data_IF_267445122588
#
_entry.id   IF_267445122588
#
_cell.length_a   1.000
_cell.length_b   1.000
_cell.length_c   1.000
_cell.angle_alpha   90.00
_cell.angle_beta   90.00
_cell.angle_gamma   90.00
#
_symmetry.space_group_name_H-M   'P 1'
#
loop_
_entity.id
_entity.type
_entity.pdbx_description
1 polymer ?
#
# COMPACT_ATOMS: atom_id res chain seq x y z
N UNK A 1 2.67 -14.70 16.29
CA UNK A 1 2.80 -15.27 15.01
C UNK A 1 2.78 -15.17 13.86
N UNK A 2 4.70 -15.53 12.94
CA UNK A 2 4.86 -15.27 12.16
C UNK A 2 4.10 -15.45 10.57
N UNK A 3 3.25 -14.40 10.26
CA UNK A 3 2.38 -14.02 9.01
C UNK A 3 3.36 -14.73 7.70
N UNK A 4 4.42 -14.59 7.86
CA UNK A 4 4.92 -14.66 6.46
C UNK A 4 4.50 -16.21 5.74
N UNK A 5 4.47 -17.06 6.61
CA UNK A 5 4.39 -18.39 5.98
C UNK A 5 2.78 -19.39 5.46
N UNK A 6 1.85 -17.98 6.30
CA UNK A 6 0.70 -18.87 5.56
C UNK A 6 0.35 -18.84 4.41
N UNK A 7 -0.43 -19.76 4.34
CA UNK A 7 -0.39 -21.00 2.59
C UNK A 7 -1.55 -19.73 1.44
N UNK A 8 -2.33 -18.62 2.36
CA UNK A 8 -2.56 -17.06 1.60
C UNK A 8 -1.92 -16.35 1.16
N UNK A 9 -0.66 -16.21 1.67
CA UNK A 9 0.38 -15.22 2.01
C UNK A 9 1.57 -16.10 0.53
N UNK A 10 1.68 -17.12 1.11
CA UNK A 10 2.57 -18.02 -0.09
C UNK A 10 1.50 -18.01 -1.28
N UNK A 11 0.71 -18.09 -1.89
CA UNK A 11 -0.45 -18.46 -2.67
C UNK A 11 0.31 -16.82 -3.46
N UNK A 12 -0.62 -15.98 -3.00
CA UNK A 12 -0.54 -14.54 -3.35
C UNK A 12 1.32 -14.17 -4.24
N UNK A 13 2.15 -14.51 -3.08
CA UNK A 13 3.64 -14.36 -3.63
C UNK A 13 4.11 -15.16 -4.57
N UNK A 14 3.76 -16.33 -4.42
CA UNK A 14 4.23 -17.17 -5.43
C UNK A 14 3.21 -16.80 -7.23
N UNK A 15 2.05 -17.02 -7.37
CA UNK A 15 0.96 -17.19 -7.79
C UNK A 15 0.83 -15.38 -8.40
N UNK A 16 1.05 -14.63 -7.79
CA UNK A 16 0.36 -13.34 -8.15
C UNK A 16 1.47 -12.61 -8.38
N UNK A 17 2.48 -12.07 -7.16
CA UNK A 17 2.90 -11.06 -7.24
C UNK A 17 4.59 -11.36 -7.87
N UNK A 18 5.07 -12.46 -7.78
CA UNK A 18 6.36 -12.37 -8.26
C UNK A 18 6.17 -12.68 -9.58
N UNK A 19 5.16 -13.25 -10.37
CA UNK A 19 5.06 -13.43 -11.77
C UNK A 19 4.87 -11.87 -12.08
N UNK A 20 4.06 -11.04 -12.47
CA UNK A 20 3.58 -9.80 -12.05
C UNK A 20 5.08 -9.10 -12.11
N UNK A 21 5.71 -8.83 -11.26
CA UNK A 21 6.96 -8.34 -11.25
C UNK A 21 8.23 -8.78 -12.53
N UNK A 22 8.28 -10.57 -12.27
CA UNK A 22 8.94 -10.56 -13.23
C UNK A 22 8.69 -10.09 -14.34
N UNK A 23 6.92 -10.25 -14.90
CA UNK A 23 6.96 -9.46 -16.50
C UNK A 23 7.36 -8.37 -16.28
N UNK A 24 7.44 -7.08 -15.62
CA UNK A 24 7.76 -5.91 -15.59
C UNK A 24 9.50 -5.50 -15.81
N UNK A 25 9.69 -6.45 -14.88
CA UNK A 25 11.05 -6.71 -15.00
C UNK A 25 11.84 -6.50 -16.62
N UNK A 26 11.41 -6.97 -17.30
CA UNK A 26 11.91 -7.01 -18.33
C UNK A 26 11.58 -5.61 -19.66
N UNK A 27 10.77 -4.89 -18.77
CA UNK A 27 10.50 -3.57 -19.32
C UNK A 27 11.13 -2.32 -18.27
N UNK A 28 11.78 -3.20 -17.36
CA UNK A 28 12.90 -1.78 -16.14
C UNK A 28 14.12 -1.50 -16.62
N UNK A 29 14.55 -0.46 -16.41
CA UNK A 29 16.00 -0.60 -16.67
C UNK A 29 16.79 -1.06 -15.24
N UNK A 30 17.88 -1.78 -15.85
CA UNK A 30 18.71 -2.24 -14.59
C UNK A 30 20.21 -1.29 -14.57
N UNK A 31 21.00 -1.91 -13.15
CA UNK A 31 22.34 -1.05 -13.15
C UNK A 31 23.59 -2.18 -12.94
N UNK A 32 24.14 -2.15 -13.45
CA UNK A 32 25.45 -3.05 -13.61
C UNK A 32 26.83 -2.66 -13.26
N UNK A 33 27.68 -3.28 -12.97
CA UNK A 33 28.93 -2.66 -12.62
C UNK A 33 29.50 -1.76 -10.99
N UNK A 34 30.39 -1.85 -10.54
CA UNK A 34 30.75 -1.46 -9.23
C UNK A 34 30.14 0.24 -9.02
N UNK A 35 29.47 1.07 -10.63
CA UNK A 35 29.19 2.44 -10.61
C UNK A 35 27.83 2.37 -11.25
N UNK A 36 27.17 1.58 -11.07
CA UNK A 36 25.86 0.73 -11.08
C UNK A 36 25.19 2.07 -12.19
N UNK A 37 25.82 1.93 -13.23
CA UNK A 37 25.58 2.40 -14.75
C UNK A 37 24.51 2.02 -14.91
N UNK A 38 23.56 2.76 -15.47
CA UNK A 38 22.31 2.31 -16.21
C UNK A 38 21.99 1.73 -17.41
N UNK A 39 21.51 0.77 -17.42
CA UNK A 39 21.01 -0.01 -18.81
C UNK A 39 19.95 -0.13 -19.24
N UNK A 40 19.35 0.42 -19.84
CA UNK A 40 17.79 0.30 -21.01
C UNK A 40 17.41 -0.65 -20.88
N UNK A 41 15.93 -1.18 -20.71
CA UNK A 41 15.43 -2.35 -21.06
C UNK A 41 15.13 -2.46 -22.53
N UNK A 42 15.36 -3.66 -23.33
CA UNK A 42 14.89 -3.94 -24.70
C UNK A 42 13.65 -3.97 -25.02
N UNK A 43 12.96 -2.21 -25.34
CA UNK A 43 11.22 -2.85 -25.42
C UNK A 43 11.15 -2.99 -26.66
N UNK A 44 9.38 -3.69 -27.35
CA UNK A 44 9.03 -3.99 -28.46
C UNK A 44 8.54 -2.99 -28.73
N UNK A 45 7.68 -2.97 -30.11
CA UNK A 45 6.84 -2.01 -30.72
C UNK A 45 5.71 -2.12 -29.82
N UNK A 46 4.94 -0.54 -29.27
CA UNK A 46 4.12 -0.51 -27.95
C UNK A 46 4.23 -0.54 -26.99
N UNK A 47 5.69 -0.57 -26.41
CA UNK A 47 5.89 -1.00 -25.17
C UNK A 47 6.65 0.21 -24.90
N UNK A 48 6.28 1.00 -23.32
CA UNK A 48 7.36 1.89 -22.70
C UNK A 48 8.02 1.38 -21.59
N UNK A 49 8.70 1.74 -21.13
CA UNK A 49 9.69 1.67 -20.29
C UNK A 49 8.60 1.93 -18.87
N UNK A 50 9.03 0.87 -18.00
CA UNK A 50 8.38 1.17 -16.35
C UNK A 50 9.39 1.69 -15.49
N UNK A 51 8.83 2.01 -14.68
CA UNK A 51 9.56 2.62 -13.40
C UNK A 51 8.79 2.09 -12.20
N UNK A 52 9.68 1.28 -11.54
CA UNK A 52 9.11 0.80 -10.22
C UNK A 52 9.41 1.86 -9.20
N UNK A 53 8.32 2.41 -8.42
CA UNK A 53 8.53 3.57 -7.00
C UNK A 53 7.48 2.42 -6.27
N UNK A 54 8.20 2.19 -5.01
CA UNK A 54 8.20 1.91 -4.09
C UNK A 54 7.67 2.99 -3.02
N UNK A 55 6.26 2.27 -2.24
CA UNK A 55 6.28 3.83 -1.04
C UNK A 55 5.84 2.65 0.07
N UNK A 56 5.96 3.63 0.89
CA UNK A 56 5.59 2.86 2.82
C UNK A 56 5.35 4.38 3.37
N UNK A 57 5.20 4.18 4.77
CA UNK A 57 5.39 5.07 5.70
C UNK A 57 6.00 5.04 7.08
N UNK A 58 6.53 5.73 7.61
CA UNK A 58 7.18 5.60 8.72
C UNK A 58 7.16 6.39 10.43
N UNK A 59 7.02 6.10 11.49
CA UNK A 59 6.88 6.93 12.53
C UNK A 59 8.39 7.03 12.67
N UNK A 60 8.41 8.59 13.51
CA UNK A 60 9.60 8.53 14.33
C UNK A 60 9.15 9.31 15.71
N UNK A 61 9.55 8.86 16.63
CA UNK A 61 9.21 9.75 18.51
C UNK A 61 9.50 10.59 18.89
N UNK A 62 9.36 11.04 19.38
CA UNK A 62 10.60 12.17 20.25
C UNK A 62 11.53 11.57 20.95
N UNK A 63 10.93 10.72 21.94
CA UNK A 63 11.31 9.80 22.68
C UNK A 63 12.12 8.59 22.18
N UNK A 64 12.53 8.04 20.81
CA UNK A 64 13.43 7.00 20.07
C UNK A 64 14.80 7.72 20.12
N UNK A 65 15.48 6.52 21.01
CA UNK A 65 16.86 6.73 21.45
C UNK A 65 17.23 5.26 21.12
N UNK A 66 18.53 5.12 21.30
CA UNK A 66 19.28 3.86 21.58
C UNK A 66 18.68 3.35 22.65
N UNK A 67 18.76 1.86 23.06
CA UNK A 67 18.26 1.11 24.13
C UNK A 67 19.19 0.87 24.84
N UNK A 68 20.52 1.16 24.46
CA UNK A 68 22.08 1.01 25.18
C UNK A 68 23.23 1.80 24.98
N UNK A 69 23.69 1.82 26.06
CA UNK A 69 24.81 2.98 26.24
C UNK A 69 25.53 2.32 27.25
N UNK A 70 27.19 2.42 27.24
CA UNK A 70 28.35 2.34 27.76
C UNK A 70 28.19 3.65 28.79
N UNK A 71 28.40 3.59 30.06
CA UNK A 71 28.39 4.41 30.81
C UNK A 71 29.63 4.18 31.96
N UNK A 72 29.88 5.36 32.37
CA UNK A 72 30.90 5.47 33.25
C UNK A 72 30.68 5.09 34.90
N UNK A 73 31.29 4.61 35.97
CA UNK A 73 30.73 4.23 37.29
C UNK A 73 29.70 5.57 37.78
N UNK A 74 28.65 5.33 38.35
CA UNK A 74 27.90 6.58 39.15
C UNK A 74 26.88 7.34 38.37
N UNK A 75 27.31 7.43 36.47
CA UNK A 75 26.14 7.74 35.78
C UNK A 75 25.32 6.79 35.43
N UNK A 76 24.19 7.80 35.15
CA UNK A 76 22.38 6.93 34.57
C UNK A 76 21.95 7.74 33.70
N UNK A 77 21.57 7.34 32.88
CA UNK A 77 20.54 8.11 31.82
C UNK A 77 19.28 7.69 32.10
N UNK A 78 18.61 8.99 32.48
CA UNK A 78 16.95 8.58 32.56
C UNK A 78 16.48 9.48 31.09
N UNK A 79 15.85 8.28 30.89
CA UNK A 79 15.38 8.31 29.22
C UNK A 79 13.77 8.67 29.84
N UNK A 80 12.93 9.32 29.21
CA UNK A 80 11.01 9.31 29.59
C UNK A 80 10.98 8.15 28.94
N UNK A 81 9.80 7.46 29.85
CA UNK A 81 9.15 6.48 29.74
C UNK A 81 8.38 6.44 28.41
N UNK A 82 7.77 7.51 28.01
CA UNK A 82 6.71 7.51 27.00
C UNK A 82 7.48 7.68 25.40
N UNK A 83 6.93 6.87 24.45
CA UNK A 83 7.61 7.87 23.09
C UNK A 83 7.45 8.92 22.94
N UNK A 84 6.43 9.55 23.42
CA UNK A 84 6.44 11.17 22.94
C UNK A 84 5.68 11.39 22.00
N UNK A 85 5.77 12.68 21.52
CA UNK A 85 4.96 12.89 20.21
C UNK A 85 5.30 12.09 19.16
N UNK A 86 4.41 11.89 17.95
CA UNK A 86 5.11 11.07 16.67
C UNK A 86 5.19 12.63 15.32
N UNK A 87 6.29 11.78 14.31
CA UNK A 87 6.06 12.75 13.14
C UNK A 87 6.08 11.21 12.43
N UNK A 88 4.97 11.59 11.72
CA UNK A 88 4.55 10.17 10.65
C UNK A 88 5.37 10.74 9.23
N UNK A 89 5.81 10.26 8.80
CA UNK A 89 6.53 10.73 7.06
C UNK A 89 5.90 9.22 6.50
N UNK A 90 5.58 9.67 4.81
CA UNK A 90 5.05 9.05 4.25
C UNK A 90 6.42 9.37 2.28
N UNK A 91 6.51 8.37 1.89
CA UNK A 91 7.74 8.75 0.96
C UNK A 91 7.85 7.92 -0.17
N UNK A 92 8.27 8.06 -1.56
CA UNK A 92 8.52 7.06 -2.24
C UNK A 92 10.18 6.84 -2.57
N UNK A 93 10.46 5.75 -3.04
CA UNK A 93 11.91 5.36 -3.44
C UNK A 93 11.76 4.88 -4.98
N UNK A 94 12.49 5.03 -5.71
CA UNK A 94 13.02 4.38 -6.97
C UNK A 94 14.18 4.35 -7.01
N UNK A 95 14.81 3.37 -7.57
CA UNK A 95 16.06 2.85 -8.12
C UNK A 95 17.13 3.45 -8.78
N UNK A 96 16.34 4.60 -9.83
CA UNK A 96 16.83 5.91 -10.29
C UNK A 96 17.57 6.70 -10.09
N UNK A 97 15.97 7.46 -9.12
CA UNK A 97 16.77 8.60 -8.30
C UNK A 97 16.58 8.42 -6.85
N UNK A 98 16.60 7.30 -6.10
CA UNK A 98 16.06 7.13 -4.37
C UNK A 98 15.08 8.21 -4.17
N UNK A 99 14.99 9.02 -3.38
CA UNK A 99 13.87 10.28 -3.10
C UNK A 99 13.54 10.45 -4.71
N UNK A 100 11.79 10.85 -4.50
CA UNK A 100 11.39 11.60 -5.33
C UNK A 100 11.22 12.81 -5.56
N UNK A 101 12.36 13.67 -5.47
CA UNK A 101 12.60 15.19 -5.41
C UNK A 101 12.42 15.28 -6.89
N UNK A 102 11.50 16.80 -7.38
CA UNK A 102 11.45 17.33 -8.38
C UNK A 102 12.61 18.78 -7.87
N UNK A 103 13.60 19.22 -9.18
CA UNK A 103 14.25 19.96 -9.54
C UNK A 103 14.47 20.69 -10.35
N UNK A 104 14.47 22.14 -10.27
CA UNK A 104 14.55 23.54 -11.04
C UNK A 104 15.70 22.98 -11.84
N UNK A 105 16.08 24.17 -13.28
CA UNK A 105 16.95 23.86 -14.13
C UNK A 105 18.51 24.86 -13.09
N UNK A 106 18.63 25.07 -12.06
CA UNK A 106 19.03 25.48 -10.96
C UNK A 106 19.50 24.37 -10.21
N UNK A 107 19.55 23.32 -10.23
CA UNK A 107 19.39 22.52 -8.73
C UNK A 107 18.58 22.46 -7.80
N UNK A 108 17.67 23.64 -7.39
CA UNK A 108 16.91 24.18 -5.95
C UNK A 108 15.98 22.63 -6.18
N UNK A 109 15.27 22.20 -5.18
CA UNK A 109 13.80 21.44 -5.09
C UNK A 109 13.31 22.21 -4.96
N UNK A 110 11.89 21.88 -6.03
CA UNK A 110 10.77 22.56 -6.08
C UNK A 110 9.71 21.54 -5.50
N UNK A 111 10.13 20.98 -5.59
CA UNK A 111 8.44 19.67 -5.46
C UNK A 111 9.19 18.21 -4.67
N UNK A 112 8.69 18.06 -3.68
CA UNK A 112 9.25 16.94 -2.88
C UNK A 112 7.89 16.12 -2.42
N UNK A 113 8.41 14.68 -2.93
CA UNK A 113 7.25 13.72 -2.64
C UNK A 113 6.87 13.37 -1.22
N UNK A 114 7.94 13.23 -0.72
CA UNK A 114 7.94 13.14 0.75
C UNK A 114 6.79 13.97 1.67
N UNK A 115 6.15 13.75 2.35
CA UNK A 115 4.69 14.51 3.33
C UNK A 115 5.44 14.18 4.72
N UNK A 116 4.99 15.25 5.42
CA UNK A 116 5.48 15.02 7.19
C UNK A 116 4.50 15.56 7.65
N UNK A 117 3.63 14.83 8.57
CA UNK A 117 2.92 15.23 9.53
C UNK A 117 3.05 15.11 10.69
N UNK A 118 2.37 15.47 11.92
CA UNK A 118 2.40 16.05 13.12
C UNK A 118 1.33 15.55 13.85
N UNK A 119 0.63 14.32 14.21
CA UNK A 119 -0.46 14.31 14.48
C UNK A 119 -1.25 14.56 16.00
N UNK A 120 -1.96 14.64 16.74
CA UNK A 120 -1.52 15.26 17.95
C UNK A 120 -3.45 15.91 18.08
N UNK A 121 -3.65 16.10 19.22
CA UNK A 121 -4.97 17.02 19.86
C UNK A 121 -5.01 18.06 19.25
N UNK A 122 -3.83 18.90 18.78
CA UNK A 122 -3.62 19.80 18.43
C UNK A 122 -3.06 19.86 16.76
N UNK A 123 -2.48 18.56 16.24
CA UNK A 123 -1.91 18.43 15.43
C UNK A 123 -1.99 18.62 13.71
N UNK A 124 -1.25 17.86 13.08
CA UNK A 124 -2.05 17.78 11.53
C UNK A 124 -3.05 16.28 11.34
N UNK A 125 -4.44 16.53 10.50
CA UNK A 125 -5.15 15.32 10.56
C UNK A 125 -4.57 13.79 9.82
N UNK A 126 -4.61 12.97 10.48
CA UNK A 126 -3.91 11.78 9.97
C UNK A 126 -4.13 11.51 8.97
N UNK A 127 -2.92 11.14 7.72
CA UNK A 127 -3.23 10.90 6.69
C UNK A 127 -4.45 9.71 5.56
N UNK A 128 -4.77 10.55 4.86
CA UNK A 128 -5.80 10.23 4.11
C UNK A 128 -5.18 9.34 2.71
N UNK A 129 -6.26 8.24 1.75
CA UNK A 129 -5.81 8.23 0.38
C UNK A 129 -5.95 9.26 -0.48
N UNK A 130 -7.08 10.24 -0.12
CA UNK A 130 -6.54 11.42 -1.19
C UNK A 130 -5.62 12.41 -1.21
N UNK A 131 -5.10 12.42 -0.36
CA UNK A 131 -3.65 13.36 -0.23
C UNK A 131 -2.40 12.43 -0.62
N UNK A 132 -2.59 11.28 -0.30
CA UNK A 132 -1.50 10.67 -0.79
C UNK A 132 -1.86 10.55 -2.41
N UNK A 133 -2.62 10.37 -3.17
CA UNK A 133 -2.94 10.19 -4.51
C UNK A 133 -2.67 11.58 -5.30
N UNK A 134 -3.16 12.68 -4.72
CA UNK A 134 -2.84 14.13 -5.81
C UNK A 134 -1.71 14.50 -6.40
N UNK A 135 -0.69 14.71 -4.81
CA UNK A 135 0.24 15.60 -4.76
C UNK A 135 1.24 14.81 -5.47
N UNK A 136 1.27 13.29 -5.04
CA UNK A 136 2.51 12.35 -4.96
C UNK A 136 2.83 12.28 -6.63
N UNK A 137 1.43 11.42 -7.03
CA UNK A 137 1.60 11.24 -8.65
C UNK A 137 1.81 11.90 -9.41
N UNK A 138 1.12 13.37 -9.23
CA UNK A 138 2.14 14.64 -10.60
C UNK A 138 3.38 14.48 -10.21
N UNK A 139 4.47 14.69 -8.91
CA UNK A 139 5.53 14.60 -8.80
C UNK A 139 6.15 13.47 -9.71
N UNK A 140 5.98 11.98 -9.31
CA UNK A 140 6.33 10.80 -10.44
C UNK A 140 5.76 11.28 -11.57
N UNK A 141 5.11 11.32 -11.90
CA UNK A 141 4.39 11.44 -13.60
C UNK A 141 5.61 12.36 -14.22
N UNK A 142 5.68 13.91 -13.64
CA UNK A 142 6.51 14.68 -13.84
C UNK A 142 8.21 14.10 -13.74
N UNK A 143 8.35 13.53 -12.99
CA UNK A 143 9.47 12.54 -12.61
C UNK A 143 10.37 11.76 -13.92
N UNK A 144 8.99 11.23 -14.32
CA UNK A 144 9.48 9.85 -15.48
C UNK A 144 8.03 10.40 -16.72
N UNK A 145 8.34 11.45 -17.27
CA UNK A 145 7.45 11.52 -18.93
C UNK A 145 7.66 10.91 -20.04
N UNK A 146 6.55 10.11 -19.98
CA UNK A 146 6.39 8.97 -20.86
C UNK A 146 6.47 7.62 -20.91
N UNK A 147 7.13 7.12 -19.38
CA UNK A 147 7.27 5.37 -19.31
C UNK A 147 5.68 5.32 -18.07
N UNK A 148 5.90 4.26 -18.17
CA UNK A 148 4.90 3.44 -17.54
C UNK A 148 5.39 3.67 -15.76
N UNK A 149 4.37 3.99 -14.91
CA UNK A 149 4.93 3.79 -13.52
C UNK A 149 4.24 2.42 -12.47
N UNK A 150 4.94 1.80 -11.96
CA UNK A 150 4.50 0.51 -11.44
C UNK A 150 4.69 0.87 -9.95
N UNK A 151 3.50 1.78 -9.35
CA UNK A 151 3.26 1.69 -7.86
C UNK A 151 3.44 0.40 -7.29
N UNK A 152 4.01 0.40 -5.96
CA UNK A 152 4.17 -0.42 -5.16
C UNK A 152 3.64 -0.20 -3.55
N UNK A 153 2.91 -0.85 -3.04
CA UNK A 153 2.39 -0.45 -1.46
C UNK A 153 2.23 -1.91 -1.31
N UNK A 154 2.37 -1.17 0.44
CA UNK A 154 1.97 -2.70 1.61
C UNK A 154 0.87 -2.73 0.99
N UNK A 155 0.05 -3.94 1.66
CA UNK A 155 -1.05 -4.32 1.97
C UNK A 155 -2.00 -3.66 2.92
N UNK A 156 -1.31 -2.45 3.76
CA UNK A 156 -2.31 -1.93 4.93
C UNK A 156 -3.83 -1.30 4.78
N UNK A 157 -4.37 -1.28 5.36
CA UNK A 157 -6.33 -0.77 5.13
C UNK A 157 -6.15 0.65 4.91
N UNK A 158 -5.41 0.92 4.83
CA UNK A 158 -5.22 2.31 3.80
C UNK A 158 -5.03 2.82 2.33
N UNK A 159 -4.33 1.65 2.56
CA UNK A 159 -3.71 1.65 0.64
C UNK A 159 -4.84 0.55 0.03
N UNK A 160 -5.47 -0.39 0.79
CA UNK A 160 -6.72 -1.37 0.43
C UNK A 160 -7.49 -1.21 0.59
N UNK A 161 -7.80 0.29 0.93
CA UNK A 161 -9.48 1.09 1.23
C UNK A 161 -9.93 1.04 -0.27
N UNK A 162 -11.47 0.54 -0.16
CA UNK A 162 -12.84 0.16 -1.26
C UNK A 162 -12.69 1.98 -1.35
N UNK A 163 -13.39 2.60 -2.58
CA UNK A 163 -14.28 3.47 -2.76
C UNK A 163 -15.75 4.05 -1.82
N UNK A 164 -15.83 5.27 -1.49
CA UNK A 164 -16.76 5.62 -0.62
C UNK A 164 -18.47 5.14 -1.12
N UNK A 165 -18.89 4.33 -2.32
CA UNK A 165 -19.51 3.53 -2.28
C UNK A 165 -19.68 1.99 -2.68
N UNK A 166 -18.24 1.91 -2.35
CA UNK A 166 -17.89 0.06 -2.57
C UNK A 166 -19.12 -0.94 -2.12
N UNK A 167 -19.05 -1.78 -2.79
CA UNK A 167 -20.09 -3.24 -2.52
C UNK A 167 -19.47 -3.88 -1.07
N UNK A 168 -20.62 -3.80 -0.09
CA UNK A 168 -19.89 -4.52 1.58
C UNK A 168 -21.32 -4.87 1.95
N UNK A 169 -21.84 -6.29 1.93
CA UNK A 169 -22.37 -6.83 2.35
C UNK A 169 -22.77 -6.90 3.60
N UNK A 170 -21.43 -7.10 4.71
CA UNK A 170 -21.75 -6.66 6.39
C UNK A 170 -22.57 -5.33 6.39
N UNK A 171 -22.76 -4.16 5.78
CA UNK A 171 -23.04 -3.41 5.97
C UNK A 171 -24.50 -2.93 5.87
N UNK A 172 -25.28 -4.33 4.82
CA UNK A 172 -26.44 -4.03 4.00
C UNK A 172 -26.82 -4.77 5.33
N UNK A 173 -28.84 -3.91 5.48
CA UNK A 173 -30.00 -4.67 6.10
C UNK A 173 -30.25 -5.64 5.43
N UNK A 174 -30.98 -6.39 6.20
CA UNK A 174 -31.59 -7.82 5.47
C UNK A 174 -33.14 -7.28 4.49
N UNK A 175 -33.57 -5.99 4.66
CA UNK A 175 -34.97 -5.57 3.92
C UNK A 175 -34.53 -4.02 3.59
N UNK A 176 -34.86 -4.15 2.26
CA UNK A 176 -34.58 -2.69 1.72
C UNK A 176 -34.79 -1.64 2.73
N UNK A 177 -33.83 -0.19 2.49
CA UNK A 177 -33.91 1.09 3.21
C UNK A 177 -33.44 0.70 4.64
N UNK A 178 -33.85 1.78 5.36
CA UNK A 178 -33.34 1.87 6.60
C UNK A 178 -32.07 2.75 6.98
N UNK A 179 -31.12 3.19 8.08
CA UNK A 179 -29.88 3.04 7.90
C UNK A 179 -29.10 2.41 7.28
N UNK A 180 -28.39 2.61 6.52
CA UNK A 180 -27.38 1.80 5.17
C UNK A 180 -27.03 2.42 4.25
N UNK A 181 -25.29 2.07 4.34
CA UNK A 181 -24.88 3.56 2.89
C UNK A 181 -25.11 2.82 2.00
N UNK A 182 -25.36 3.96 0.74
CA UNK A 182 -25.40 3.83 -0.75
C UNK A 182 -24.23 2.71 -1.03
N UNK A 183 -24.61 1.86 -1.75
CA UNK A 183 -23.56 1.21 -2.82
C UNK A 183 -23.63 1.27 -4.12
N UNK A 184 -22.76 1.50 -5.10
CA UNK A 184 -22.92 1.43 -6.24
C UNK A 184 -23.64 0.42 -7.03
N UNK A 185 -23.82 0.50 -8.57
CA UNK A 185 -24.65 -0.86 -8.94
C UNK A 185 -23.00 -1.23 -9.41
N UNK A 186 -23.47 -3.28 -9.79
CA UNK A 186 -22.75 -3.73 -10.25
C UNK A 186 -23.42 -4.62 -11.47
N UNK A 187 -22.41 -5.85 -11.77
CA UNK A 187 -22.61 -6.93 -12.59
C UNK A 187 -22.79 -7.95 -12.45
N UNK A 188 -23.94 -8.75 -12.18
CA UNK A 188 -23.72 -10.29 -11.51
C UNK A 188 -22.63 -11.13 -12.23
N UNK A 189 -21.51 -11.52 -11.52
CA UNK A 189 -20.58 -11.95 -11.71
C UNK A 189 -20.76 -13.43 -12.54
N UNK A 190 -19.51 -13.87 -14.03
CA UNK A 190 -19.90 -14.76 -14.27
C UNK A 190 -19.68 -16.16 -13.38
N UNK A 191 -18.92 -15.91 -12.58
CA UNK A 191 -18.76 -17.06 -11.58
C UNK A 191 -20.26 -17.53 -10.84
N UNK A 192 -21.19 -16.62 -10.58
CA UNK A 192 -22.76 -16.91 -10.39
C UNK A 192 -23.36 -18.16 -10.69
N UNK A 193 -23.62 -19.06 -9.40
CA UNK A 193 -24.19 -20.21 -10.11
C UNK A 193 -25.27 -20.53 -11.22
N UNK A 194 -25.94 -19.45 -10.67
CA UNK A 194 -27.19 -19.67 -12.12
C UNK A 194 -26.60 -18.77 -13.11
N UNK A 195 -26.91 -19.39 -14.24
CA UNK A 195 -26.42 -18.91 -15.61
C UNK A 195 -26.97 -18.00 -15.96
N UNK A 196 -28.71 -17.67 -16.00
CA UNK A 196 -29.82 -16.54 -16.14
C UNK A 196 -29.21 -15.79 -15.66
N UNK A 197 -28.37 -15.35 -14.36
CA UNK A 197 -28.33 -14.01 -13.95
C UNK A 197 -26.69 -13.77 -14.54
N UNK A 198 -25.91 -14.40 -15.07
CA UNK A 198 -24.63 -14.01 -15.12
C UNK A 198 -24.60 -12.46 -16.68
N UNK A 199 -23.40 -11.77 -16.07
CA UNK A 199 -23.60 -10.42 -16.72
C UNK A 199 -24.94 -9.28 -16.72
N UNK A 200 -25.94 -9.64 -15.85
CA UNK A 200 -26.68 -8.85 -15.65
C UNK A 200 -26.38 -8.05 -14.79
N UNK A 201 -26.80 -6.41 -15.26
CA UNK A 201 -26.82 -5.42 -14.87
C UNK A 201 -27.47 -5.68 -13.15
N UNK A 202 -26.61 -5.26 -12.00
CA UNK A 202 -27.56 -5.49 -10.55
C UNK A 202 -27.89 -3.69 -10.34
N UNK A 203 -28.97 -3.24 -9.89
CA UNK A 203 -29.40 -2.19 -9.19
C UNK A 203 -29.08 -2.67 -7.60
N UNK A 204 -28.42 -1.26 -6.92
CA UNK A 204 -28.00 -1.39 -5.73
C UNK A 204 -29.34 -0.60 -5.02
N UNK A 205 -29.82 -0.08 -5.60
CA UNK A 205 -30.58 1.26 -5.32
C UNK A 205 -32.20 0.70 -5.54
N UNK A 206 -33.27 1.09 -4.84
CA UNK A 206 -34.80 1.15 -5.48
C UNK A 206 -34.87 2.27 -6.70
N UNK A 207 -35.63 2.22 -7.24
CA UNK A 207 -36.25 3.70 -8.06
C UNK A 207 -36.28 4.54 -7.31
N UNK A 208 -36.73 4.38 -5.98
CA UNK A 208 -37.17 5.84 -4.97
C UNK A 208 -36.07 5.93 -4.76
N UNK A 209 -34.82 5.73 -4.67
CA UNK A 209 -33.51 5.82 -3.70
C UNK A 209 -33.21 4.98 -2.52
N UNK A 210 -34.32 4.61 -2.05
CA UNK A 210 -34.27 3.49 -1.01
C UNK A 210 -32.81 2.46 -1.40
N UNK A 211 -32.05 1.99 -0.45
CA UNK A 211 -30.80 1.39 -0.52
C UNK A 211 -31.54 -0.27 -0.70
N UNK A 212 -31.21 -1.28 -1.47
CA UNK A 212 -31.45 -2.74 -1.67
C UNK A 212 -31.08 -3.47 -0.12
N UNK A 213 -32.22 -4.56 0.60
CA UNK A 213 -31.60 -5.40 1.25
C UNK A 213 -30.78 -6.54 0.98
N UNK A 214 -29.89 -7.36 1.75
CA UNK A 214 -29.63 -8.64 1.23
C UNK A 214 -30.57 -9.64 0.71
N UNK A 215 -32.04 -9.89 0.96
CA UNK A 215 -32.39 -10.58 0.69
C UNK A 215 -33.09 -10.23 -1.01
N UNK A 216 -33.36 -9.13 -1.15
CA UNK A 216 -33.52 -8.62 -2.44
C UNK A 216 -32.64 -8.93 -3.39
N UNK A 217 -31.15 -8.35 -3.08
CA UNK A 217 -29.92 -8.45 -4.00
C UNK A 217 -30.01 -9.91 -3.79
N UNK A 218 -29.87 -10.70 -3.33
CA UNK A 218 -29.84 -12.38 -3.02
C UNK A 218 -30.95 -13.06 -4.09
N UNK A 219 -32.11 -12.98 -3.93
CA UNK A 219 -32.93 -13.22 -4.55
C UNK A 219 -32.98 -12.80 -6.23
N UNK A 220 -33.35 -11.73 -6.35
CA UNK A 220 -32.38 -10.90 -7.66
C UNK A 220 -31.51 -11.85 -8.65
N UNK A 221 -30.77 -12.52 -7.52
CA UNK A 221 -29.30 -12.92 -8.15
C UNK A 221 -29.76 -14.57 -8.22
N UNK A 222 -31.00 -15.48 -8.13
CA UNK A 222 -31.41 -16.37 -8.34
C UNK A 222 -31.06 -16.98 -6.88
N UNK A 223 -30.68 -17.00 -6.05
CA UNK A 223 -30.08 -17.63 -4.93
C UNK A 223 -31.62 -17.48 -3.14
N UNK A 224 -32.05 -18.82 -2.89
CA UNK A 224 -33.16 -18.72 -2.33
C UNK A 224 -32.77 -19.04 -0.92
N UNK A 225 -32.98 -17.93 -0.29
CA UNK A 225 -32.60 -17.38 1.06
C UNK A 225 -33.45 -17.46 2.27
N UNK A 226 -34.96 -18.47 2.12
CA UNK A 226 -35.72 -18.85 3.18
C UNK A 226 -34.93 -19.37 4.37
N UNK A 227 -35.43 -18.86 5.71
CA UNK A 227 -34.83 -19.49 6.93
C UNK A 227 -33.08 -18.86 6.85
N UNK A 228 -32.52 -18.81 5.94
CA UNK A 228 -31.52 -18.06 6.15
C UNK A 228 -31.18 -16.76 6.97
N UNK A 229 -30.59 -16.58 7.92
CA UNK A 229 -30.01 -14.98 8.50
C UNK A 229 -29.80 -14.35 7.70
N UNK A 230 -29.45 -12.97 8.80
CA UNK A 230 -29.01 -11.93 7.55
C UNK A 230 -27.57 -11.95 7.63
N UNK A 231 -27.07 -11.87 8.96
CA UNK A 231 -25.58 -12.01 9.51
C UNK A 231 -25.39 -12.78 11.04
N UNK A 232 -24.34 -13.39 10.92
CA UNK A 232 -23.93 -14.25 12.18
C UNK A 232 -23.76 -13.15 13.31
N UNK A 233 -23.48 -13.41 14.52
CA UNK A 233 -22.86 -12.47 15.49
C UNK A 233 -22.45 -13.77 16.66
N UNK A 234 -21.17 -13.35 17.06
CA UNK A 234 -20.56 -12.02 17.25
C UNK A 234 -20.03 -12.33 15.54
N UNK A 235 -19.42 -13.10 15.20
CA UNK A 235 -18.30 -12.49 13.81
C UNK A 235 -18.97 -14.04 13.07
N UNK A 236 -19.41 -14.02 11.66
CA UNK A 236 -18.98 -15.24 10.65
C UNK A 236 -17.55 -15.14 10.20
N UNK A 237 -17.03 -15.99 10.59
CA UNK A 237 -15.68 -16.72 9.94
C UNK A 237 -15.99 -16.65 8.60
N UNK A 238 -14.46 -16.56 7.63
CA UNK A 238 -14.32 -16.40 6.34
C UNK A 238 -14.75 -17.32 5.70
N UNK A 239 -14.29 -18.65 6.40
CA UNK A 239 -14.23 -20.46 6.04
C UNK A 239 -15.84 -20.76 5.89
N UNK A 240 -16.97 -19.81 5.93
CA UNK A 240 -18.44 -19.95 6.11
C UNK A 240 -18.80 -19.98 4.51
N UNK A 241 -19.52 -20.70 4.22
CA UNK A 241 -19.85 -20.01 2.70
C UNK A 241 -21.32 -19.45 2.67
N UNK A 242 -22.23 -20.18 3.43
CA UNK A 242 -23.52 -20.06 3.85
C UNK A 242 -24.33 -20.19 4.90
N UNK A 243 -23.20 -19.73 5.59
CA UNK A 243 -23.61 -19.06 7.32
C UNK A 243 -25.03 -18.00 7.30
N UNK A 244 -24.85 -17.12 6.50
CA UNK A 244 -25.80 -16.06 6.59
C UNK A 244 -25.81 -15.32 5.20
N UNK A 245 -26.87 -14.16 5.32
CA UNK A 245 -26.99 -13.51 3.76
C UNK A 245 -25.93 -12.58 3.34
N UNK A 246 -25.17 -12.08 4.33
CA UNK A 246 -24.33 -11.44 4.52
C UNK A 246 -22.78 -11.96 3.90
N UNK A 247 -22.80 -13.27 4.40
CA UNK A 247 -21.53 -14.14 4.43
C UNK A 247 -21.95 -14.89 2.82
N UNK A 248 -22.45 -14.88 2.36
CA UNK A 248 -23.02 -15.36 0.79
C UNK A 248 -22.92 -14.89 0.04
N UNK A 249 -23.30 -13.42 0.05
CA UNK A 249 -23.39 -12.25 -0.98
C UNK A 249 -21.44 -12.23 -0.91
N UNK A 250 -21.25 -11.76 0.73
CA UNK A 250 -19.54 -11.24 0.40
C UNK A 250 -18.97 -12.08 -0.36
N UNK A 251 -19.00 -13.30 -0.96
CA UNK A 251 -17.74 -14.50 -1.56
C UNK A 251 -18.33 -14.35 -2.71
N UNK A 252 -19.22 -13.80 -3.43
CA UNK A 252 -19.62 -13.65 -4.45
C UNK A 252 -18.53 -12.40 -5.20
N UNK A 253 -17.79 -12.79 -6.13
CA UNK A 253 -16.89 -12.14 -6.74
C UNK A 253 -16.90 -10.82 -7.24
N UNK A 254 -18.02 -9.88 -7.84
CA UNK A 254 -17.88 -8.73 -7.46
C UNK A 254 -17.92 -7.88 -6.35
N UNK A 255 -18.19 -8.64 -5.14
CA UNK A 255 -18.20 -8.12 -3.61
C UNK A 255 -16.72 -8.55 -3.05
N UNK A 256 -16.19 -9.85 -3.64
CA UNK A 256 -15.06 -9.78 -3.03
C UNK A 256 -13.78 -9.34 -3.39
N UNK A 257 -13.68 -9.39 -4.96
CA UNK A 257 -12.62 -9.11 -5.60
C UNK A 257 -12.63 -7.38 -6.43
N UNK A 258 -12.73 -6.69 -5.57
CA UNK A 258 -12.94 -4.84 -5.46
C UNK A 258 -11.73 -4.63 -5.71
N UNK A 259 -11.67 -3.58 -6.83
CA UNK A 259 -10.72 -2.78 -6.76
C UNK A 259 -10.56 -1.60 -5.71
N UNK A 260 -9.04 -1.49 -5.06
CA UNK A 260 -8.90 -0.41 -3.85
C UNK A 260 -8.86 1.02 -5.10
N UNK A 261 -9.08 1.91 -4.21
CA UNK A 261 -9.50 3.57 -4.77
C UNK A 261 -8.07 3.85 -5.27
N UNK A 262 -7.35 3.62 -4.46
CA UNK A 262 -5.73 3.83 -5.33
C UNK A 262 -5.43 2.76 -6.44
N UNK A 263 -5.88 1.40 -6.39
CA UNK A 263 -5.35 0.67 -7.79
C UNK A 263 -6.66 1.25 -9.13
N UNK A 264 -7.62 2.12 -8.98
CA UNK A 264 -8.65 2.50 -9.65
C UNK A 264 -7.90 3.81 -10.54
N UNK A 265 -7.56 4.47 -9.43
CA UNK A 265 -7.09 5.66 -9.46
C UNK A 265 -5.55 5.33 -10.86
N UNK A 266 -5.05 5.08 -10.06
CA UNK A 266 -3.54 4.20 -11.00
C UNK A 266 -3.89 4.28 -12.64
N UNK A 267 -4.89 3.05 -12.53
CA UNK A 267 -4.81 2.13 -13.78
C UNK A 267 -5.62 2.80 -14.62
N UNK A 268 -6.50 3.94 -14.34
CA UNK A 268 -7.24 4.95 -14.78
C UNK A 268 -6.40 5.99 -15.48
N UNK A 269 -4.78 6.58 -14.82
CA UNK A 269 -4.14 6.79 -15.43
C UNK A 269 -2.95 6.17 -16.37
N UNK A 270 -3.35 5.26 -16.94
CA UNK A 270 -2.20 4.31 -17.33
C UNK A 270 -1.12 3.51 -16.86
N UNK A 271 -1.37 3.98 -15.73
CA UNK A 271 -0.33 3.03 -14.64
C UNK A 271 -0.19 1.91 -13.85
N UNK A 272 -0.04 1.27 -13.36
CA UNK A 272 0.37 -0.11 -12.44
C UNK A 272 0.01 0.01 -11.28
N UNK A 273 -0.59 -0.90 -10.60
CA UNK A 273 -0.84 -0.70 -9.03
C UNK A 273 -0.30 -2.11 -8.65
N UNK A 274 0.26 -2.33 -7.48
CA UNK A 274 1.14 -3.83 -7.14
C UNK A 274 0.85 -3.33 -5.80
N UNK A 275 0.70 -4.71 -5.24
CA UNK A 275 0.97 -4.95 -3.79
C UNK A 275 1.72 -5.98 -3.54
N UNK A 276 2.47 -5.42 -2.02
CA UNK A 276 3.98 -6.40 -1.83
C UNK A 276 2.60 -7.55 -1.09
N UNK A 277 3.62 -8.94 -0.98
CA UNK A 277 2.93 -9.66 -0.14
C UNK A 277 2.73 -9.57 1.33
N UNK A 278 1.47 -10.00 2.25
CA UNK A 278 1.17 -9.13 3.46
C UNK A 278 2.68 -9.71 4.34
N UNK A 279 3.23 -9.39 5.30
CA UNK A 279 4.19 -9.59 6.40
C UNK A 279 5.52 -9.61 5.41
N UNK A 280 5.66 -9.17 4.32
CA UNK A 280 6.80 -9.30 3.59
C UNK A 280 7.62 -7.87 3.25
N UNK A 281 8.25 -7.25 4.88
CA UNK A 281 8.12 -6.10 4.17
C UNK A 281 9.93 -6.02 3.51
N UNK A 282 10.61 -7.16 3.84
CA UNK A 282 12.08 -7.39 3.36
C UNK A 282 12.12 -7.33 1.29
N UNK A 283 10.44 -7.22 1.28
CA UNK A 283 10.20 -7.13 -0.22
C UNK A 283 10.11 -5.16 -1.07
N UNK A 284 9.91 -4.46 0.18
CA UNK A 284 9.99 -3.06 0.40
C UNK A 284 11.49 -2.53 0.36
N UNK A 285 11.44 -2.08 -0.53
CA UNK A 285 13.13 -1.65 -0.46
C UNK A 285 13.37 -0.02 0.32
N UNK A 286 12.23 0.55 0.16
CA UNK A 286 12.58 2.16 1.10
C UNK A 286 12.27 1.66 2.65
N UNK A 287 12.39 0.22 3.55
CA UNK A 287 12.33 -0.05 5.07
C UNK A 287 13.89 -0.06 4.96
N UNK A 288 14.83 -0.03 4.16
CA UNK A 288 15.99 0.29 4.22
C UNK A 288 16.22 1.57 4.24
N UNK A 289 15.60 2.29 3.53
CA UNK A 289 16.14 3.88 3.62
C UNK A 289 15.31 4.44 5.33
N UNK A 290 14.29 3.78 5.45
CA UNK A 290 13.65 3.85 7.31
C UNK A 290 14.51 3.37 7.81
N UNK A 291 15.25 2.35 7.48
CA UNK A 291 16.28 1.74 8.99
C UNK A 291 17.34 2.65 9.07
N UNK A 292 17.44 3.41 7.96
CA UNK A 292 19.25 4.08 8.00
C UNK A 292 18.60 5.40 8.41
N UNK A 293 17.65 6.16 8.01
CA UNK A 293 17.13 7.31 8.93
C UNK A 293 16.93 7.17 10.38
N UNK A 294 16.22 5.99 10.62
CA UNK A 294 15.85 5.54 11.99
C UNK A 294 16.67 5.29 13.40
N UNK A 295 17.66 4.65 12.38
CA UNK A 295 19.30 4.63 13.09
C UNK A 295 19.79 5.58 13.84
N UNK A 296 20.23 6.40 12.53
CA UNK A 296 20.55 7.71 12.85
C UNK A 296 19.97 9.06 13.32
N UNK A 297 18.79 8.74 13.57
CA UNK A 297 17.93 9.79 14.15
C UNK A 297 17.94 9.22 15.57
N UNK A 298 17.84 7.87 16.13
CA UNK A 298 17.66 7.28 17.44
C UNK A 298 19.83 7.54 18.03
N UNK A 299 21.01 8.09 17.24
CA UNK A 299 21.90 8.40 17.88
C UNK A 299 22.02 9.61 18.09
N UNK A 300 20.94 10.79 18.00
CA UNK A 300 20.70 11.88 18.33
C UNK A 300 20.05 12.45 20.05
N UNK A 301 20.18 12.94 20.97
CA UNK A 301 19.31 12.75 22.02
C UNK A 301 18.21 14.58 21.38
N UNK A 302 16.97 14.13 21.79
CA UNK A 302 16.24 15.42 21.18
C UNK A 302 15.38 15.41 23.21
N UNK A 303 15.53 17.27 23.16
CA UNK A 303 15.06 17.67 24.61
C UNK A 303 13.48 17.90 24.61
N UNK A 304 13.55 18.09 23.10
CA UNK A 304 12.12 19.27 22.34
C UNK A 304 11.26 18.59 21.33
N UNK A 305 9.91 18.57 20.62
CA UNK A 305 9.53 18.24 19.73
C UNK A 305 10.04 18.91 18.21
N UNK A 306 10.46 20.59 18.59
CA UNK A 306 11.05 21.54 17.47
C UNK A 306 12.43 20.76 17.06
N UNK A 307 13.55 19.98 18.07
CA UNK A 307 14.45 19.61 17.83
C UNK A 307 14.09 18.15 17.48
N UNK A 308 13.53 17.65 17.80
CA UNK A 308 12.83 16.06 17.07
C UNK A 308 12.79 16.53 16.00
N UNK A 309 12.11 17.44 15.24
CA UNK A 309 11.50 17.73 13.92
C UNK A 309 12.80 18.11 13.00
N UNK A 310 13.47 19.36 13.44
CA UNK A 310 15.14 19.28 12.67
C UNK A 310 15.46 18.42 12.49
N UNK A 311 15.96 17.00 13.13
CA UNK A 311 16.81 15.84 13.62
C UNK A 311 16.00 14.84 12.45
N UNK A 312 14.59 14.87 12.44
CA UNK A 312 14.02 14.04 11.70
C UNK A 312 14.18 14.41 10.56
N UNK A 313 14.03 15.51 9.45
CA UNK A 313 14.16 16.49 8.69
C UNK A 313 15.71 16.08 7.97
N UNK A 314 16.60 16.42 8.85
CA UNK A 314 18.18 16.42 8.92
C UNK A 314 18.29 14.96 8.59
N UNK A 315 17.78 14.34 9.17
CA UNK A 315 18.36 12.71 8.68
C UNK A 315 17.82 11.59 7.52
N UNK A 316 16.06 12.26 6.71
CA UNK A 316 15.42 11.91 5.91
C UNK A 316 16.53 12.68 4.45
N UNK A 317 16.95 13.86 4.93
CA UNK A 317 17.32 14.33 3.23
C UNK A 317 19.23 13.84 3.44
N UNK A 318 19.93 13.29 4.62
CA UNK A 318 21.34 12.92 4.80
C UNK A 318 21.22 11.58 4.15
N UNK A 319 20.16 10.70 3.98
CA UNK A 319 20.48 9.55 3.76
C UNK A 319 20.94 9.43 2.45
N UNK A 320 22.06 8.59 1.65
CA UNK A 320 22.87 8.82 1.01
C UNK A 320 21.84 7.92 -0.61
N UNK A 321 21.45 8.58 -1.60
CA UNK A 321 20.22 8.35 -2.47
C UNK A 321 21.11 8.14 -3.99
N UNK A 322 22.39 9.13 -4.29
CA UNK A 322 23.15 8.75 -5.26
C UNK A 322 24.16 8.35 -5.23
N UNK A 323 24.96 7.98 -4.32
CA UNK A 323 26.13 7.69 -4.14
C UNK A 323 26.15 6.10 -4.76
N UNK A 324 27.42 5.04 -4.56
CA UNK A 324 27.33 3.59 -4.53
C UNK A 324 26.69 2.87 -3.15
N UNK A 325 26.67 3.30 -2.31
CA UNK A 325 26.03 3.16 -1.24
C UNK A 325 24.31 3.07 -1.67
N UNK A 326 23.77 4.69 -1.80
CA UNK A 326 22.23 4.58 -2.12
C UNK A 326 21.82 3.80 -3.71
N UNK A 327 22.75 4.12 -4.29
CA UNK A 327 22.68 2.83 -5.59
C UNK A 327 23.00 1.13 -4.93
N UNK A 328 23.78 1.12 -3.58
CA UNK A 328 23.62 -0.36 -2.87
C UNK A 328 22.45 -0.87 -2.21
N UNK A 329 22.23 0.21 -1.94
CA UNK A 329 20.77 0.41 -1.68
C UNK A 329 19.88 -0.25 -2.64
N UNK A 330 19.45 0.64 -3.71
CA UNK A 330 18.93 0.23 -4.18
C UNK A 330 19.53 -0.97 -6.19
N UNK A 331 20.65 -1.14 -5.69
CA UNK A 331 20.93 -2.44 -6.18
C UNK A 331 21.15 -3.41 -5.80
N UNK A 332 21.48 -3.84 -4.14
CA UNK A 332 20.68 -4.87 -3.74
C UNK A 332 19.18 -5.40 -4.26
N UNK A 333 18.66 -4.15 -5.00
CA UNK A 333 17.37 -4.41 -5.35
C UNK A 333 17.21 -5.14 -6.95
N UNK A 334 18.01 -5.50 -7.98
CA UNK A 334 17.96 -6.37 -9.33
C UNK A 334 18.87 -7.67 -8.25
N UNK A 335 20.25 -7.80 -7.60
CA UNK A 335 20.08 -8.86 -7.50
C UNK A 335 19.82 -9.86 -6.58
N UNK A 336 18.43 -9.54 -5.85
CA UNK A 336 17.55 -10.31 -4.87
C UNK A 336 16.36 -10.46 -5.98
N UNK A 337 16.00 -9.70 -6.85
CA UNK A 337 14.89 -10.24 -7.87
C UNK A 337 14.64 -11.18 -8.80
N UNK A 338 16.46 -11.06 -9.40
CA UNK A 338 16.40 -12.25 -10.30
C UNK A 338 16.38 -13.98 -9.55
N UNK A 339 15.22 -14.09 -10.12
CA UNK A 339 15.37 -15.86 -9.81
C UNK A 339 16.18 -16.67 -9.47
N UNK A 340 17.66 -15.99 -9.50
CA UNK A 340 18.88 -17.04 -9.49
C UNK A 340 19.67 -17.13 -8.26
N UNK A 341 19.02 -16.68 -6.89
CA UNK A 341 20.28 -16.40 -5.42
C UNK A 341 18.80 -16.77 -5.04
N UNK A 342 18.20 -17.27 -4.52
CA UNK A 342 17.49 -18.19 -3.57
C UNK A 342 17.52 -19.64 -3.46
N UNK A 343 18.63 -20.03 -3.28
CA UNK A 343 19.08 -21.57 -3.16
C UNK A 343 18.25 -22.63 -1.87
N UNK A 344 19.03 -21.00 -0.36
CA UNK A 344 18.64 -21.76 0.56
C UNK A 344 18.10 -20.70 1.55
N UNK A 345 16.49 -21.16 1.55
CA UNK A 345 15.98 -20.23 2.98
C UNK A 345 14.91 -20.69 3.04
N UNK A 346 14.82 -22.39 3.73
CA UNK A 346 14.41 -23.39 4.70
C UNK A 346 14.51 -23.23 6.30
#
# INVERSE_FOLDING_TARGET
MDGHEREDVKKYRQEVFLPQMARLERRMAHFEGPELTRVAPTLVPGETEVVAVFHDESCFHVNEYKRSAWLAEGQTILQRKGRGHLIHVSDFITSETGRLIQYDVNGTAVRDAQRIIYPGTNGDPWWDTDQLIKDSFEIVEAAFPGRTIAYIFDQSSAHASLPPNALRAFDMNKSDGGKQRTQRDTIIPESNPYMTYRGQPQAMTLPDGRPKGLQRVLEERGFDVQGIRAKCSPVCPWENSNCCMARLLSKQDDFANQLSMLETVITEAGHICIFLPKFHCELNPIEMYWDWCKYRYREVPKKTFAEAKKVAIEKLNACPVDDSQGKQLCGLFESRSSTARFPHMQ
#
